data_IF_402902570772
#
_entry.id   IF_402902570772
#
_cell.length_a   1.000
_cell.length_b   1.000
_cell.length_c   1.000
_cell.angle_alpha   90.00
_cell.angle_beta   90.00
_cell.angle_gamma   90.00
#
_symmetry.space_group_name_H-M   'P 1'
#
loop_
_entity.id
_entity.type
_entity.pdbx_description
1 polymer ?
#
# COMPACT_ATOMS: atom_id res chain seq x y z
N UNK A 1 9.77 10.80 -3.07
CA UNK A 1 9.84 9.90 -2.95
C UNK A 1 11.22 9.44 -3.75
N UNK A 2 12.07 8.11 -2.82
CA UNK A 2 13.05 7.81 -3.59
C UNK A 2 12.98 6.21 -4.30
N UNK A 3 13.36 5.63 -5.33
CA UNK A 3 13.14 4.30 -5.65
C UNK A 3 14.26 3.77 -6.34
N UNK A 4 14.43 2.81 -5.95
CA UNK A 4 16.17 2.26 -6.17
C UNK A 4 15.43 0.76 -6.30
N UNK A 5 15.89 0.53 -7.73
CA UNK A 5 15.85 -1.21 -8.12
C UNK A 5 17.11 -1.77 -8.00
N UNK A 6 17.14 -2.95 -7.67
CA UNK A 6 18.65 -4.18 -7.70
C UNK A 6 17.82 -5.08 -8.65
N UNK A 7 19.13 -5.26 -8.90
CA UNK A 7 19.23 -6.38 -10.52
C UNK A 7 19.74 -7.13 -10.08
N UNK A 8 19.83 -8.32 -10.66
CA UNK A 8 20.22 -9.79 -10.61
C UNK A 8 21.63 -9.64 -11.85
N UNK A 9 22.44 -10.36 -11.49
CA UNK A 9 23.51 -10.57 -12.33
C UNK A 9 22.89 -10.61 -14.06
N UNK A 10 22.08 -11.11 -14.87
CA UNK A 10 21.37 -11.27 -15.44
C UNK A 10 19.94 -10.63 -16.09
N UNK A 11 20.35 -9.43 -15.34
CA UNK A 11 18.94 -8.02 -16.10
C UNK A 11 17.90 -8.28 -15.45
N UNK A 12 17.60 -9.27 -14.46
CA UNK A 12 15.92 -9.54 -13.89
C UNK A 12 16.10 -8.51 -12.97
N UNK A 13 14.95 -7.72 -12.34
CA UNK A 13 14.22 -7.35 -11.18
C UNK A 13 14.40 -8.12 -10.07
N UNK A 14 15.08 -8.05 -8.76
CA UNK A 14 15.18 -8.79 -7.74
C UNK A 14 14.16 -8.38 -6.95
N UNK A 15 14.51 -7.06 -6.49
CA UNK A 15 13.98 -5.99 -5.36
C UNK A 15 13.54 -4.22 -6.14
N UNK A 16 12.67 -3.84 -5.69
CA UNK A 16 12.33 -2.32 -5.62
C UNK A 16 12.36 -1.87 -4.79
N UNK A 17 13.27 -1.06 -3.69
CA UNK A 17 13.21 -0.21 -2.74
C UNK A 17 12.82 1.06 -3.17
N UNK A 18 11.16 1.14 -2.76
CA UNK A 18 10.88 3.19 -2.60
C UNK A 18 10.69 3.35 -0.84
N UNK A 19 11.63 4.51 -0.94
CA UNK A 19 11.53 4.93 0.55
C UNK A 19 10.78 6.52 0.41
N UNK A 20 9.84 6.51 1.13
CA UNK A 20 9.05 8.29 1.38
C UNK A 20 9.98 8.40 3.04
N UNK A 21 10.46 9.89 2.93
CA UNK A 21 10.55 10.60 3.94
C UNK A 21 9.15 11.34 4.63
N UNK A 22 8.84 10.83 5.65
CA UNK A 22 7.37 11.28 6.48
C UNK A 22 8.16 12.33 7.05
N UNK A 23 7.60 13.25 7.24
CA UNK A 23 7.80 14.60 8.14
C UNK A 23 6.79 14.71 8.98
N UNK A 24 6.38 15.54 9.84
CA UNK A 24 5.60 16.20 10.52
C UNK A 24 6.09 16.14 12.25
N UNK A 25 4.84 16.61 12.78
CA UNK A 25 5.02 17.04 13.98
C UNK A 25 3.96 15.72 15.07
N UNK A 26 4.19 16.20 16.16
CA UNK A 26 3.00 14.66 17.18
C UNK A 26 4.32 13.76 18.34
N UNK A 27 5.34 14.04 18.16
CA UNK A 27 6.20 13.17 18.55
C UNK A 27 6.16 11.78 18.36
N UNK A 28 6.09 10.89 19.39
CA UNK A 28 5.94 9.56 19.76
C UNK A 28 4.64 9.26 19.61
N UNK A 29 3.36 10.07 19.40
CA UNK A 29 2.56 9.56 19.00
C UNK A 29 2.39 9.82 17.44
N UNK A 30 2.95 10.79 16.89
CA UNK A 30 2.75 10.90 15.95
C UNK A 30 3.24 9.81 14.90
N UNK A 31 4.92 9.74 15.16
CA UNK A 31 5.46 8.28 14.88
C UNK A 31 4.72 6.93 14.68
N UNK A 32 3.97 6.80 15.97
CA UNK A 32 3.20 5.67 16.21
C UNK A 32 2.09 5.08 14.99
N UNK A 33 1.13 6.36 15.22
CA UNK A 33 0.10 6.82 14.35
C UNK A 33 1.07 6.40 12.42
N UNK A 34 1.90 7.31 12.19
CA UNK A 34 2.71 6.98 10.96
C UNK A 34 3.04 5.60 10.35
N UNK A 35 3.64 5.44 11.59
CA UNK A 35 3.79 3.56 11.78
C UNK A 35 2.91 2.83 11.70
N UNK A 36 1.62 3.26 12.38
CA UNK A 36 0.22 2.52 12.01
C UNK A 36 -0.02 2.49 10.52
N UNK A 37 -0.24 3.59 9.74
CA UNK A 37 -0.78 3.93 8.56
C UNK A 37 0.06 3.29 7.74
N UNK A 38 1.66 2.88 8.21
CA UNK A 38 2.60 2.34 6.85
C UNK A 38 2.06 0.75 7.15
N UNK A 39 2.05 0.06 7.64
CA UNK A 39 1.51 -1.22 7.96
C UNK A 39 0.14 -1.45 7.79
N UNK A 40 -0.42 -0.42 7.30
CA UNK A 40 -1.87 -0.51 6.93
C UNK A 40 -1.54 -0.82 5.54
N UNK A 41 -0.87 0.04 4.49
CA UNK A 41 -0.43 0.59 3.32
C UNK A 41 0.28 -1.49 3.44
N UNK A 42 1.75 -1.77 4.11
CA UNK A 42 1.66 -3.47 3.74
C UNK A 42 1.00 -4.36 3.90
N UNK A 43 -0.30 -4.23 4.47
CA UNK A 43 -1.32 -5.58 4.82
C UNK A 43 -1.77 -5.46 3.34
N UNK A 44 -1.95 -4.41 2.40
CA UNK A 44 -3.16 -5.07 0.77
C UNK A 44 -2.48 -6.47 0.54
N UNK A 45 -1.21 -6.52 0.82
CA UNK A 45 -1.06 -8.40 0.20
C UNK A 45 -1.51 -8.77 1.30
N UNK A 46 -1.78 -8.90 1.89
CA UNK A 46 -2.74 -10.35 3.09
C UNK A 46 -4.39 -10.34 2.59
N UNK A 47 -4.77 -9.14 1.52
CA UNK A 47 -6.15 -9.21 1.57
C UNK A 47 -6.11 -10.60 0.48
N UNK A 48 -7.49 -11.23 0.50
CA UNK A 48 -7.65 -12.59 -0.59
C UNK A 48 -8.43 -11.84 -1.37
N UNK A 49 -9.59 -10.94 -1.67
CA UNK A 49 -10.55 -10.94 -2.41
C UNK A 49 -10.64 -9.09 -2.88
N UNK A 50 -10.94 -8.96 -4.22
CA UNK A 50 -11.29 -7.95 -4.68
C UNK A 50 -11.94 -7.17 -3.37
N UNK A 51 -13.10 -6.73 -2.80
CA UNK A 51 -13.71 -6.31 -1.77
C UNK A 51 -12.81 -5.79 -0.63
N UNK A 52 -11.98 -7.01 0.17
CA UNK A 52 -10.45 -6.69 0.52
C UNK A 52 -9.97 -5.79 0.81
N UNK A 53 -9.15 -5.85 -0.53
CA UNK A 53 -8.53 -4.53 -0.95
C UNK A 53 -8.59 -3.57 -1.20
N UNK A 54 -9.95 -2.93 -1.67
CA UNK A 54 -10.81 -1.89 -2.07
C UNK A 54 -11.36 -1.80 -0.45
N UNK A 55 -11.59 -2.39 0.60
CA UNK A 55 -11.94 -1.65 1.73
C UNK A 55 -10.69 -1.26 2.85
N UNK A 56 -9.70 -1.91 2.30
CA UNK A 56 -8.24 -1.98 3.48
C UNK A 56 -7.77 -0.69 2.62
N UNK A 57 -7.87 -0.39 1.47
CA UNK A 57 -7.69 1.11 0.44
C UNK A 57 -7.99 2.06 1.03
N UNK A 58 -9.90 2.32 1.21
CA UNK A 58 -10.50 3.04 1.83
C UNK A 58 -10.35 3.25 3.01
N UNK A 59 -10.21 2.10 4.35
CA UNK A 59 -9.30 2.57 5.42
C UNK A 59 -8.17 3.35 5.83
N UNK A 60 -7.77 3.02 4.57
CA UNK A 60 -5.82 3.68 4.08
C UNK A 60 -5.99 5.17 4.27
N UNK A 61 -6.88 5.48 3.11
CA UNK A 61 -6.89 7.02 2.60
C UNK A 61 -7.81 7.94 4.37
N UNK A 62 -8.87 7.16 5.07
CA UNK A 62 -9.13 7.60 6.09
C UNK A 62 -8.16 7.77 7.59
N UNK A 63 -7.91 7.11 7.32
CA UNK A 63 -6.88 7.48 8.24
C UNK A 63 -5.21 7.95 8.19
N UNK A 64 -4.84 7.97 6.45
CA UNK A 64 -4.19 9.24 6.08
C UNK A 64 -4.23 10.24 5.97
N UNK A 65 -5.81 11.00 5.95
CA UNK A 65 -6.06 12.41 6.03
C UNK A 65 -6.53 11.79 8.00
N UNK A 66 -6.45 11.32 8.84
CA UNK A 66 -6.45 12.02 10.22
C UNK A 66 -5.09 12.35 10.19
N UNK A 67 -4.50 11.73 9.97
CA UNK A 67 -2.69 11.67 10.17
C UNK A 67 -2.47 13.13 10.04
N UNK A 68 -2.76 13.73 8.47
CA UNK A 68 -2.78 14.92 7.65
C UNK A 68 -3.21 16.18 9.09
N UNK A 69 -4.53 15.74 8.87
CA UNK A 69 -5.12 16.40 10.04
C UNK A 69 -4.63 16.70 11.44
N UNK A 70 -4.44 15.95 11.97
CA UNK A 70 -3.28 16.01 13.18
C UNK A 70 -1.93 16.56 13.38
N UNK A 71 -1.38 16.91 11.94
CA UNK A 71 -0.40 17.00 11.41
C UNK A 71 1.11 16.15 11.39
N UNK A 72 0.72 14.98 11.88
CA UNK A 72 1.47 14.08 12.13
C UNK A 72 2.57 13.78 10.88
N UNK A 73 1.98 14.07 9.78
CA UNK A 73 2.02 14.14 8.72
C UNK A 73 1.94 15.36 7.69
N UNK A 74 3.46 15.77 7.28
CA UNK A 74 3.12 16.93 5.92
C UNK A 74 2.81 16.29 4.70
N UNK A 75 1.40 17.39 3.95
CA UNK A 75 0.51 17.47 2.94
C UNK A 75 1.32 16.32 1.37
N UNK A 76 2.45 17.13 1.52
CA UNK A 76 2.87 16.46 0.48
C UNK A 76 3.84 15.05 0.87
N UNK A 77 4.07 14.49 2.33
CA UNK A 77 4.57 13.10 2.78
C UNK A 77 3.09 11.78 2.28
N UNK A 78 2.03 12.81 2.49
CA UNK A 78 1.01 12.27 2.45
C UNK A 78 0.29 12.09 1.17
N UNK A 79 0.68 12.91 0.03
CA UNK A 79 0.70 12.60 -1.04
C UNK A 79 1.55 11.87 -1.98
N UNK A 80 2.70 11.89 -1.57
CA UNK A 80 3.63 10.40 -2.18
C UNK A 80 3.01 9.17 -1.47
N UNK A 81 2.70 9.02 0.01
CA UNK A 81 2.17 7.63 0.72
C UNK A 81 0.96 7.50 -0.38
N UNK A 82 0.15 8.25 -0.50
CA UNK A 82 -1.61 7.86 -1.25
C UNK A 82 -1.34 7.63 -1.85
N UNK A 83 0.29 8.28 -3.64
CA UNK A 83 0.34 7.88 -5.08
C UNK A 83 1.17 6.31 -4.55
N UNK A 84 1.71 6.13 -3.84
CA UNK A 84 2.36 4.76 -3.53
C UNK A 84 1.37 3.93 -3.25
N UNK A 85 0.11 3.81 -2.07
CA UNK A 85 -0.89 3.14 -1.79
C UNK A 85 -1.84 3.00 -2.76
N UNK A 86 -2.48 3.99 -3.51
CA UNK A 86 -3.04 3.72 -5.16
C UNK A 86 -2.97 2.92 -6.23
N UNK A 87 -0.78 2.72 -6.32
CA UNK A 87 -0.50 2.01 -6.96
C UNK A 87 -0.54 0.77 -6.35
N UNK A 88 -0.14 0.46 -4.82
CA UNK A 88 0.00 -1.13 -4.36
C UNK A 88 -1.47 -1.56 -4.24
N UNK A 89 -2.43 -0.80 -4.46
CA UNK A 89 -4.04 -1.42 -4.07
C UNK A 89 -4.18 -2.02 -5.82
N UNK A 90 -3.80 -0.75 -6.35
CA UNK A 90 -4.63 -1.80 -7.73
C UNK A 90 -3.55 -2.60 -8.10
N UNK A 91 -2.29 -2.77 -7.74
CA UNK A 91 -1.40 -4.44 -8.34
C UNK A 91 -2.48 -5.65 -7.47
N UNK A 92 -2.58 -5.60 -6.57
CA UNK A 92 -3.11 -6.25 -5.43
C UNK A 92 -4.74 -6.42 -5.55
N UNK A 93 -5.37 -5.90 -6.28
CA UNK A 93 -6.70 -5.77 -6.74
C UNK A 93 -6.78 -6.80 -7.83
N UNK A 94 -5.72 -6.64 -8.88
CA UNK A 94 -5.43 -6.95 -10.01
C UNK A 94 -4.99 -8.67 -9.62
N UNK A 95 -3.95 -8.74 -8.65
CA UNK A 95 -4.07 -10.07 -8.42
C UNK A 95 -5.01 -10.77 -8.05
N UNK A 96 -5.65 -10.27 -6.83
CA UNK A 96 -7.34 -10.76 -6.55
C UNK A 96 -8.30 -11.25 -7.57
N UNK A 97 -8.37 -10.38 -8.49
CA UNK A 97 -9.34 -10.59 -9.71
C UNK A 97 -8.79 -12.43 -10.55
N UNK A 98 -7.60 -12.04 -10.54
CA UNK A 98 -7.05 -12.96 -11.51
C UNK A 98 -7.08 -14.29 -10.49
N UNK A 99 -6.88 -14.42 -9.49
CA UNK A 99 -7.29 -15.55 -8.64
C UNK A 99 -8.58 -16.10 -8.58
N UNK A 100 -9.69 -14.99 -8.69
CA UNK A 100 -11.68 -15.58 -7.79
C UNK A 100 -11.97 -15.85 -9.52
N UNK A 101 -10.91 -15.21 -10.77
CA UNK A 101 -11.38 -16.04 -11.92
C UNK A 101 -11.08 -16.98 -12.07
N UNK A 102 -9.15 -17.20 -11.63
CA UNK A 102 -9.25 -19.18 -11.96
C UNK A 102 -9.80 -19.75 -10.72
N UNK A 103 -10.34 -19.57 -10.00
CA UNK A 103 -11.06 -20.31 -8.90
C UNK A 103 -12.48 -20.76 -9.55
N UNK A 104 -12.88 -19.45 -10.21
CA UNK A 104 -14.31 -19.94 -10.88
C UNK A 104 -14.37 -20.83 -12.40
N UNK A 105 -13.39 -19.90 -12.96
CA UNK A 105 -12.95 -21.31 -13.83
C UNK A 105 -12.61 -22.77 -13.61
N UNK A 106 -12.02 -23.18 -12.35
CA UNK A 106 -11.99 -24.48 -11.89
C UNK A 106 -13.07 -24.72 -11.42
N UNK A 107 -14.42 -24.30 -10.96
CA UNK A 107 -15.54 -24.74 -10.83
C UNK A 107 -16.77 -25.07 -11.76
N UNK A 108 -16.52 -23.90 -12.83
CA UNK A 108 -17.27 -24.64 -14.03
C UNK A 108 -16.90 -25.56 -14.77
N UNK A 109 -15.98 -26.09 -14.32
CA UNK A 109 -14.80 -27.55 -15.31
C UNK A 109 -15.16 -29.07 -14.54
N UNK A 110 -16.37 -29.25 -13.63
CA UNK A 110 -16.44 -29.82 -12.40
C UNK A 110 -18.28 -30.23 -12.77
#
# INVERSE_FOLDING_TARGET
MRSKLFVNPDGTAKMQEIRIEARGKGGAIGIKAVSRLANMVNSLKACKTPQEVYDRYIQITGYCKCCLDCEFIDEKSADDLMCLSAYLAGNEQARAEAQQRAVRARKGRA
#
